data_IF_934162220710
#
_entry.id   IF_934162220710
#
_cell.length_a   1.000
_cell.length_b   1.000
_cell.length_c   1.000
_cell.angle_alpha   90.00
_cell.angle_beta   90.00
_cell.angle_gamma   90.00
#
_symmetry.space_group_name_H-M   'P 1'
#
loop_
_entity.id
_entity.type
_entity.pdbx_description
1 polymer ?
#
# COMPACT_ATOMS: atom_id res chain seq x y z
N UNK A 1 42.28 57.94 51.16
CA UNK A 1 41.24 58.30 50.18
C UNK A 1 41.51 56.78 49.05
N UNK A 2 40.64 55.61 49.65
CA UNK A 2 40.76 54.57 48.79
C UNK A 2 39.78 54.09 47.91
N UNK A 3 40.02 54.29 46.84
CA UNK A 3 38.35 53.96 45.56
C UNK A 3 38.82 52.34 45.76
N UNK A 4 37.50 51.60 45.98
CA UNK A 4 36.90 50.22 45.35
C UNK A 4 36.66 50.21 44.38
N UNK A 5 37.00 49.54 42.81
CA UNK A 5 36.55 49.28 41.99
C UNK A 5 35.98 48.04 42.32
N UNK A 6 34.25 47.61 42.01
CA UNK A 6 33.57 46.65 42.02
C UNK A 6 33.36 46.25 40.41
N UNK A 7 34.01 45.19 40.05
CA UNK A 7 33.72 44.39 38.91
C UNK A 7 32.34 43.99 38.94
N UNK A 8 31.71 44.31 37.91
CA UNK A 8 30.23 42.76 37.78
C UNK A 8 30.75 42.29 36.78
N UNK A 9 30.60 40.74 37.02
CA UNK A 9 30.45 39.60 35.94
C UNK A 9 29.46 39.44 35.40
N UNK A 10 28.50 39.72 34.25
CA UNK A 10 27.86 39.11 33.40
C UNK A 10 27.96 38.01 33.01
N UNK A 11 26.95 36.91 33.70
CA UNK A 11 26.71 35.85 33.38
C UNK A 11 25.99 35.31 32.42
N UNK A 12 25.92 35.58 31.07
CA UNK A 12 25.38 35.28 30.09
C UNK A 12 24.87 33.57 30.29
N UNK A 13 24.00 33.10 29.86
CA UNK A 13 23.47 31.72 30.62
C UNK A 13 22.84 31.68 29.08
N UNK A 14 23.28 31.10 28.07
CA UNK A 14 23.14 30.33 26.49
C UNK A 14 22.26 29.23 27.09
N UNK A 15 21.17 29.83 26.71
CA UNK A 15 20.35 28.27 26.41
C UNK A 15 19.79 27.53 25.40
N UNK A 16 20.42 26.83 25.43
CA UNK A 16 20.63 25.99 23.53
C UNK A 16 19.23 25.05 23.93
N UNK A 17 18.40 25.43 22.91
CA UNK A 17 17.25 24.91 23.10
C UNK A 17 17.14 23.78 22.05
N UNK A 18 17.30 22.57 22.45
CA UNK A 18 17.14 22.04 21.38
C UNK A 18 15.77 21.52 21.10
N UNK A 19 15.78 22.02 19.64
CA UNK A 19 14.31 22.00 18.89
C UNK A 19 14.60 20.70 18.59
N UNK A 20 13.71 19.44 19.44
CA UNK A 20 13.25 18.42 19.30
C UNK A 20 12.50 18.22 18.15
N UNK A 21 12.88 18.37 17.11
CA UNK A 21 12.00 17.56 15.62
C UNK A 21 11.57 16.32 15.99
N UNK A 22 10.00 16.66 16.69
CA UNK A 22 9.01 15.07 17.11
C UNK A 22 8.76 15.13 15.32
N UNK A 23 8.88 13.78 14.60
CA UNK A 23 8.50 13.26 13.31
C UNK A 23 6.97 13.18 14.26
N UNK A 24 6.34 14.10 13.99
CA UNK A 24 4.49 14.04 13.98
C UNK A 24 4.49 12.45 13.10
N UNK A 25 3.69 11.66 14.09
CA UNK A 25 3.21 10.25 13.28
C UNK A 25 2.48 10.87 12.70
N UNK A 26 2.00 10.24 11.22
CA UNK A 26 1.16 10.70 10.27
C UNK A 26 -0.51 9.97 10.75
N UNK A 27 -0.93 11.17 11.44
CA UNK A 27 -2.20 10.90 11.64
C UNK A 27 -3.23 10.58 11.08
N UNK A 28 -3.80 9.75 10.34
CA UNK A 28 -5.03 9.27 9.55
C UNK A 28 -6.04 9.81 9.89
N UNK A 29 -7.15 10.27 9.16
CA UNK A 29 -8.36 10.56 9.43
C UNK A 29 -9.16 9.07 9.64
N UNK A 30 -9.29 8.24 10.43
CA UNK A 30 -9.89 6.97 10.57
C UNK A 30 -11.05 7.00 11.17
N UNK A 31 -12.19 8.52 10.87
CA UNK A 31 -13.06 8.38 11.28
C UNK A 31 -14.34 7.64 10.34
N UNK A 32 -15.38 7.08 10.78
CA UNK A 32 -16.16 6.36 9.36
C UNK A 32 -16.90 8.02 9.26
N UNK A 33 -17.10 9.32 9.01
CA UNK A 33 -17.43 10.26 8.51
C UNK A 33 -16.67 11.36 7.28
N UNK A 34 -15.31 10.49 7.30
CA UNK A 34 -14.16 10.68 6.75
C UNK A 34 -14.67 12.28 5.74
N UNK A 35 -14.58 13.45 6.68
CA UNK A 35 -14.76 14.79 6.80
C UNK A 35 -14.07 15.41 5.55
N UNK A 36 -12.98 14.91 5.26
CA UNK A 36 -11.78 15.78 4.35
C UNK A 36 -11.92 14.17 2.79
N UNK A 37 -12.89 13.61 2.69
CA UNK A 37 -12.79 12.98 1.58
C UNK A 37 -12.83 13.80 0.41
N UNK A 38 -12.07 12.97 -0.72
CA UNK A 38 -11.72 14.00 -2.13
C UNK A 38 -13.51 13.58 -2.80
N UNK A 39 -13.52 14.34 -3.51
CA UNK A 39 -14.56 13.62 -4.63
C UNK A 39 -14.00 14.40 -6.00
N UNK A 40 -14.91 13.83 -7.12
CA UNK A 40 -14.53 13.92 -8.30
C UNK A 40 -16.17 14.05 -8.88
N UNK A 41 -15.98 14.92 -9.87
CA UNK A 41 -17.40 15.12 -10.86
C UNK A 41 -17.77 13.90 -11.81
N UNK A 42 -19.05 13.84 -12.24
CA UNK A 42 -19.07 12.87 -13.41
C UNK A 42 -18.79 13.27 -14.46
N UNK A 43 -18.13 12.60 -15.33
CA UNK A 43 -17.22 13.12 -16.70
C UNK A 43 -18.42 12.39 -17.70
N UNK A 44 -18.89 13.11 -18.94
CA UNK A 44 -20.21 11.64 -19.57
C UNK A 44 -18.72 11.83 -20.82
N UNK A 45 -17.66 12.05 -20.74
CA UNK A 45 -17.00 11.28 -22.02
C UNK A 45 -16.69 10.20 -21.45
N UNK A 46 -16.03 10.02 -20.05
CA UNK A 46 -15.63 8.69 -19.44
C UNK A 46 -17.04 7.73 -19.70
N UNK A 47 -18.07 7.87 -18.94
CA UNK A 47 -19.22 7.35 -18.76
C UNK A 47 -19.88 7.09 -20.20
N UNK A 48 -19.37 7.48 -21.32
CA UNK A 48 -19.58 7.03 -22.77
C UNK A 48 -18.57 5.93 -22.83
N UNK A 49 -18.07 5.44 -22.50
CA UNK A 49 -16.95 4.39 -22.53
C UNK A 49 -16.86 3.62 -22.25
N UNK A 50 -17.90 3.48 -21.43
CA UNK A 50 -17.97 2.13 -20.57
C UNK A 50 -19.27 1.30 -21.65
N UNK A 51 -18.78 0.32 -21.77
CA UNK A 51 -19.54 -0.55 -23.14
C UNK A 51 -21.01 -0.85 -22.30
N UNK A 52 -21.81 -0.68 -23.64
CA UNK A 52 -23.64 -0.30 -23.20
C UNK A 52 -23.85 -1.73 -22.89
N UNK A 53 -23.26 -3.14 -22.91
CA UNK A 53 -23.25 -4.21 -22.60
C UNK A 53 -23.03 -4.45 -21.25
N UNK A 54 -22.10 -3.56 -20.81
CA UNK A 54 -21.53 -3.67 -19.05
C UNK A 54 -22.08 -4.04 -17.99
N UNK A 55 -22.63 -4.73 -17.83
CA UNK A 55 -23.63 -5.24 -16.52
C UNK A 55 -22.91 -5.66 -15.58
N UNK A 56 -23.33 -3.81 -14.67
CA UNK A 56 -22.66 -3.58 -13.46
C UNK A 56 -23.62 -4.64 -12.57
N UNK A 57 -22.85 -5.24 -11.40
CA UNK A 57 -23.70 -5.88 -10.38
C UNK A 57 -25.23 -5.07 -9.97
N UNK A 58 -24.63 -3.75 -9.59
CA UNK A 58 -25.79 -2.82 -9.07
C UNK A 58 -26.05 -1.87 -10.34
N UNK A 59 -26.81 -1.55 -11.00
CA UNK A 59 -27.30 -0.65 -12.24
C UNK A 59 -26.96 1.17 -11.61
N UNK A 60 -26.68 1.20 -10.70
CA UNK A 60 -26.91 2.78 -9.57
C UNK A 60 -25.64 2.70 -8.96
N UNK A 61 -24.34 1.65 -8.93
CA UNK A 61 -23.44 1.33 -8.06
C UNK A 61 -22.22 0.74 -8.71
N UNK A 62 -20.95 1.16 -8.60
CA UNK A 62 -19.67 0.97 -8.90
C UNK A 62 -19.51 -0.51 -7.55
N UNK A 63 -19.69 -1.36 -7.78
CA UNK A 63 -19.07 -2.56 -6.63
C UNK A 63 -17.88 -3.06 -6.56
N UNK A 64 -16.80 -2.41 -5.25
CA UNK A 64 -15.65 -2.37 -5.35
C UNK A 64 -15.38 -3.88 -4.37
N UNK A 65 -14.61 -4.80 -4.75
CA UNK A 65 -13.93 -6.18 -4.07
C UNK A 65 -13.09 -5.07 -3.35
N UNK A 66 -13.01 -5.30 -2.07
CA UNK A 66 -11.91 -4.88 -0.93
C UNK A 66 -11.36 -5.27 0.54
N UNK A 67 -9.91 -5.74 0.68
CA UNK A 67 -9.24 -6.94 1.37
C UNK A 67 -8.69 -5.58 2.44
N UNK A 68 -9.95 -5.24 3.87
CA UNK A 68 -9.24 -4.36 4.52
C UNK A 68 -7.90 -4.73 5.53
N UNK A 69 -7.50 -4.11 6.00
CA UNK A 69 -5.78 -4.64 6.37
C UNK A 69 -5.53 -3.86 7.81
N UNK A 70 -4.48 -2.66 7.07
CA UNK A 70 -3.89 -1.74 7.74
C UNK A 70 -3.71 -0.04 7.14
N UNK A 71 -4.18 0.73 7.66
CA UNK A 71 -3.54 2.21 7.49
C UNK A 71 -2.09 1.93 6.43
N UNK A 72 -2.05 2.88 5.72
CA UNK A 72 -3.13 3.73 4.87
C UNK A 72 -3.71 2.79 3.66
N UNK A 73 -3.44 1.61 3.33
CA UNK A 73 -4.34 1.34 2.20
C UNK A 73 -5.56 0.99 1.89
N UNK A 74 -6.20 0.37 3.30
CA UNK A 74 -7.08 0.17 3.58
C UNK A 74 -7.11 -0.64 4.72
N UNK A 75 -8.45 -0.20 5.87
CA UNK A 75 -8.57 -0.48 7.07
C UNK A 75 -10.08 -0.45 7.67
N UNK A 76 -10.77 -1.25 8.35
CA UNK A 76 -11.78 -0.70 9.35
C UNK A 76 -11.80 0.79 10.11
N UNK A 77 -12.42 1.33 9.97
CA UNK A 77 -12.80 3.12 10.67
C UNK A 77 -12.89 2.69 12.42
N UNK A 78 -12.55 3.47 12.73
CA UNK A 78 -13.04 3.50 14.65
C UNK A 78 -13.91 2.99 15.11
N UNK A 79 -15.45 2.57 14.00
CA UNK A 79 -16.61 2.17 13.95
C UNK A 79 -16.28 0.92 14.21
N UNK A 80 -15.40 0.05 13.81
CA UNK A 80 -14.98 -1.00 13.40
C UNK A 80 -16.03 -1.89 12.35
N UNK A 81 -16.72 -1.29 11.29
CA UNK A 81 -17.18 -1.26 10.46
C UNK A 81 -16.97 -0.55 9.48
N UNK A 82 -17.32 0.60 9.00
CA UNK A 82 -16.61 0.80 7.66
C UNK A 82 -15.45 1.01 7.02
N UNK A 83 -15.11 1.08 6.28
CA UNK A 83 -14.06 0.67 5.38
C UNK A 83 -13.46 2.27 5.08
N UNK A 84 -12.27 2.42 5.41
CA UNK A 84 -11.59 3.90 5.13
C UNK A 84 -10.21 3.06 4.60
N UNK A 85 -9.20 3.89 4.04
CA UNK A 85 -7.60 3.97 3.24
C UNK A 85 -7.97 4.85 1.63
N UNK A 86 -6.83 4.70 1.50
CA UNK A 86 -6.44 5.10 -0.06
C UNK A 86 -7.18 3.85 -1.00
N UNK A 87 -7.25 2.88 -1.23
CA UNK A 87 -7.92 2.45 -1.77
C UNK A 87 -9.65 2.38 -1.92
N UNK A 88 -10.05 2.99 -0.75
CA UNK A 88 -11.78 3.30 -0.54
C UNK A 88 -11.38 4.72 -1.37
N UNK A 89 -10.80 5.59 -1.13
CA UNK A 89 -10.66 7.23 -1.27
C UNK A 89 -10.72 7.41 -2.97
N UNK A 90 -9.77 6.24 -3.58
CA UNK A 90 -9.23 5.99 -5.23
C UNK A 90 -10.74 5.68 -5.72
N UNK A 91 -11.39 4.76 -5.32
CA UNK A 91 -12.64 4.34 -5.47
C UNK A 91 -13.47 5.00 -5.47
N UNK A 92 -13.73 5.73 -4.65
CA UNK A 92 -14.66 6.81 -4.79
C UNK A 92 -14.66 7.93 -5.63
N UNK A 93 -13.14 8.73 -5.71
CA UNK A 93 -13.50 9.18 -7.24
C UNK A 93 -13.45 8.75 -8.36
N UNK A 94 -13.17 7.38 -8.68
CA UNK A 94 -13.41 6.75 -9.85
C UNK A 94 -14.71 6.85 -9.97
N UNK A 95 -15.70 6.30 -8.83
CA UNK A 95 -17.21 6.00 -8.69
C UNK A 95 -17.43 7.00 -9.22
N UNK A 96 -17.30 8.50 -8.62
CA UNK A 96 -17.92 9.80 -8.85
C UNK A 96 -17.84 10.38 -10.95
N UNK A 97 -16.63 10.11 -11.12
CA UNK A 97 -16.41 10.04 -12.49
C UNK A 97 -17.29 9.11 -13.63
N UNK A 98 -17.68 7.88 -12.93
CA UNK A 98 -18.84 7.75 -13.79
C UNK A 98 -19.85 7.47 -13.74
N UNK A 99 -20.54 8.51 -12.52
CA UNK A 99 -21.71 8.74 -11.84
C UNK A 99 -22.54 7.89 -11.26
N UNK A 100 -21.30 6.98 -10.74
CA UNK A 100 -22.16 6.28 -9.70
C UNK A 100 -21.99 6.19 -8.63
N UNK A 101 -22.71 5.65 -7.55
CA UNK A 101 -22.51 5.36 -6.12
C UNK A 101 -20.99 4.41 -5.92
N UNK A 102 -20.19 4.71 -5.01
CA UNK A 102 -19.66 3.57 -4.57
C UNK A 102 -19.95 2.84 -3.62
N UNK A 103 -20.10 1.37 -3.71
CA UNK A 103 -20.48 0.36 -3.38
C UNK A 103 -19.38 -0.86 -2.84
N UNK A 104 -18.69 -1.24 -1.40
CA UNK A 104 -18.05 -1.90 -0.96
C UNK A 104 -18.43 -3.44 -0.60
N UNK A 105 -17.65 -4.46 -1.18
CA UNK A 105 -17.71 -5.39 -0.61
C UNK A 105 -16.36 -6.05 -0.29
N UNK A 106 -16.37 -6.51 0.94
CA UNK A 106 -15.30 -6.81 1.89
C UNK A 106 -15.05 -8.28 1.53
N UNK A 107 -14.01 -8.60 1.29
CA UNK A 107 -13.02 -9.59 0.64
C UNK A 107 -12.25 -10.39 1.75
N UNK A 108 -11.73 -11.45 2.03
CA UNK A 108 -10.74 -11.75 2.22
C UNK A 108 -9.22 -11.87 0.81
N UNK A 109 -8.08 -11.81 1.06
CA UNK A 109 -7.67 -12.05 0.03
C UNK A 109 -7.04 -13.16 -0.76
N UNK A 110 -7.59 -14.44 -0.51
CA UNK A 110 -7.78 -15.87 -1.21
C UNK A 110 -8.84 -15.71 -2.37
N UNK A 111 -9.78 -14.60 -1.53
CA UNK A 111 -11.18 -14.81 -2.20
C UNK A 111 -11.67 -13.45 -3.34
N UNK A 112 -10.72 -13.10 -3.50
CA UNK A 112 -11.08 -11.96 -4.87
C UNK A 112 -10.80 -12.30 -6.15
N UNK A 113 -10.08 -12.92 -6.19
CA UNK A 113 -10.02 -13.51 -7.75
C UNK A 113 -11.74 -14.11 -8.07
N UNK A 114 -12.03 -15.16 -7.33
CA UNK A 114 -13.34 -15.86 -7.31
C UNK A 114 -14.92 -14.94 -7.27
N UNK A 115 -14.48 -13.83 -6.71
CA UNK A 115 -15.67 -12.62 -6.19
C UNK A 115 -15.77 -11.93 -7.45
N UNK A 116 -14.74 -11.90 -8.46
CA UNK A 116 -14.55 -10.87 -9.04
C UNK A 116 -15.27 -11.95 -10.64
N UNK A 117 -14.36 -13.31 -10.53
CA UNK A 117 -14.82 -13.89 -11.55
C UNK A 117 -16.49 -14.28 -11.86
N UNK A 118 -16.72 -14.85 -10.19
CA UNK A 118 -18.11 -14.74 -10.47
C UNK A 118 -19.27 -13.33 -10.64
N UNK A 119 -18.87 -12.14 -10.95
CA UNK A 119 -19.30 -11.10 -10.90
C UNK A 119 -20.31 -10.77 -9.61
N UNK A 120 -19.88 -11.19 -8.44
CA UNK A 120 -19.59 -10.80 -7.02
C UNK A 120 -19.55 -9.16 -7.03
N UNK A 121 -18.59 -8.70 -7.66
CA UNK A 121 -18.09 -7.33 -7.73
C UNK A 121 -17.99 -6.83 -9.15
N UNK A 122 -17.56 -5.66 -9.16
CA UNK A 122 -17.23 -5.16 -10.87
C UNK A 122 -16.07 -5.08 -10.75
N UNK A 123 -15.06 -4.43 -9.80
CA UNK A 123 -13.56 -4.54 -9.83
C UNK A 123 -13.51 -4.76 -8.59
N UNK A 124 -11.82 -4.97 -8.52
CA UNK A 124 -11.28 -5.02 -6.99
C UNK A 124 -10.43 -3.99 -6.83
N UNK A 125 -10.20 -3.63 -5.70
CA UNK A 125 -8.96 -2.60 -5.46
C UNK A 125 -8.24 -3.03 -4.27
N UNK A 126 -7.23 -3.37 -4.39
CA UNK A 126 -6.94 -4.05 -2.90
C UNK A 126 -5.26 -3.99 -3.17
N UNK A 127 -4.65 -3.37 -3.76
CA UNK A 127 -2.99 -3.61 -4.06
C UNK A 127 -2.87 -4.79 -4.83
N UNK A 128 -3.00 -5.15 -6.02
CA UNK A 128 -3.47 -5.73 -6.74
C UNK A 128 -2.22 -5.81 -7.62
N UNK A 129 -0.80 -6.38 -7.66
CA UNK A 129 -0.05 -6.17 -8.46
C UNK A 129 -0.34 -6.80 -9.96
N UNK A 130 0.10 -6.27 -11.19
CA UNK A 130 0.33 -6.79 -12.32
C UNK A 130 0.86 -7.45 -12.70
N UNK A 131 0.73 -8.58 -13.14
CA UNK A 131 1.28 -10.26 -13.56
C UNK A 131 0.82 -10.84 -14.58
N UNK A 132 1.98 -11.64 -15.24
CA UNK A 132 1.09 -11.62 -17.17
C UNK A 132 0.53 -13.41 -16.48
N UNK A 133 0.93 -14.06 -15.12
CA UNK A 133 -0.03 -14.58 -14.51
C UNK A 133 -1.25 -14.90 -14.27
N UNK A 134 -1.40 -13.55 -13.75
CA UNK A 134 -2.89 -12.77 -13.54
C UNK A 134 -3.66 -12.12 -14.62
N UNK A 135 -2.78 -11.60 -15.46
CA UNK A 135 -3.55 -11.08 -16.77
C UNK A 135 -3.85 -11.99 -17.58
N UNK A 136 -4.04 -13.43 -17.57
CA UNK A 136 -4.71 -14.22 -18.22
C UNK A 136 -5.79 -14.97 -17.43
N UNK A 137 -6.39 -14.28 -16.28
CA UNK A 137 -7.53 -14.12 -15.87
C UNK A 137 -8.43 -13.08 -16.03
N UNK A 138 -7.69 -11.76 -15.86
CA UNK A 138 -8.01 -10.24 -15.62
C UNK A 138 -7.49 -9.47 -16.67
N UNK A 139 -8.26 -7.96 -16.27
CA UNK A 139 -7.88 -7.33 -17.18
C UNK A 139 -7.34 -6.12 -15.58
N UNK A 140 -6.48 -5.23 -15.59
CA UNK A 140 -5.84 -4.37 -15.05
C UNK A 140 -5.61 -2.52 -15.46
N UNK A 141 -6.10 -1.68 -14.61
CA UNK A 141 -6.23 -0.14 -14.51
C UNK A 141 -5.32 0.02 -13.82
N UNK A 142 -3.46 0.47 -13.94
CA UNK A 142 -2.67 0.78 -13.30
C UNK A 142 -2.91 2.31 -12.24
N UNK A 143 -2.63 2.53 -10.94
CA UNK A 143 -2.55 3.72 -10.28
C UNK A 143 -1.75 4.16 -9.25
N UNK A 144 -0.86 3.03 -8.72
CA UNK A 144 0.24 3.28 -7.81
C UNK A 144 1.51 2.42 -8.39
N UNK A 145 2.64 2.84 -8.15
CA UNK A 145 3.51 1.78 -8.16
C UNK A 145 3.97 1.04 -6.74
N UNK A 146 4.19 -0.35 -6.74
CA UNK A 146 4.21 -1.70 -5.85
C UNK A 146 5.73 -1.27 -5.05
N UNK A 147 5.75 -0.89 -3.71
CA UNK A 147 7.08 -1.10 -2.86
C UNK A 147 6.71 -1.60 -1.73
N UNK A 148 7.54 -3.15 -1.66
CA UNK A 148 7.25 -3.77 -0.42
C UNK A 148 8.93 -3.15 0.70
N UNK A 149 8.94 -3.50 2.12
CA UNK A 149 10.17 -3.13 2.50
C UNK A 149 10.11 -4.23 3.44
N UNK A 150 11.72 -4.67 3.82
CA UNK A 150 11.98 -5.18 5.23
C UNK A 150 11.92 -4.11 6.52
N UNK A 151 11.08 -4.86 7.65
CA UNK A 151 11.14 -4.38 8.85
C UNK A 151 11.65 -5.15 10.01
N UNK A 152 12.53 -4.85 10.13
CA UNK A 152 12.95 -5.67 11.95
C UNK A 152 12.74 -4.81 13.21
N UNK A 153 12.95 -5.89 14.67
CA UNK A 153 12.81 -5.28 15.75
C UNK A 153 13.45 -3.76 15.57
N UNK A 154 12.95 -2.84 16.37
CA UNK A 154 13.97 -1.42 16.59
C UNK A 154 15.08 -2.41 17.05
N UNK A 155 15.33 -2.73 17.76
CA UNK A 155 16.60 -3.36 18.58
C UNK A 155 17.66 -4.55 17.97
N UNK A 156 17.26 -5.02 16.66
CA UNK A 156 17.35 -5.55 15.95
C UNK A 156 18.56 -5.36 15.75
N UNK A 157 19.65 -6.65 15.90
CA UNK A 157 21.46 -6.39 14.86
C UNK A 157 21.24 -6.54 13.34
N UNK A 158 20.28 -6.52 13.04
CA UNK A 158 20.03 -6.24 11.29
C UNK A 158 20.42 -4.88 10.98
N UNK A 159 21.06 -4.50 10.19
CA UNK A 159 21.11 -3.09 10.17
C UNK A 159 20.64 -2.78 8.51
N UNK A 160 20.77 -3.63 7.53
CA UNK A 160 19.92 -3.52 6.07
C UNK A 160 19.65 -4.77 5.50
N UNK A 161 19.18 -4.33 4.50
CA UNK A 161 18.97 -5.70 3.40
C UNK A 161 18.56 -5.25 2.04
N UNK A 162 19.39 -5.56 1.13
CA UNK A 162 19.27 -5.18 -0.04
C UNK A 162 19.47 -5.97 -1.29
N UNK A 163 19.85 -7.21 -0.72
CA UNK A 163 19.97 -7.84 -1.75
C UNK A 163 20.10 -9.55 -1.03
N UNK A 164 19.31 -10.12 -1.74
CA UNK A 164 19.40 -12.32 -1.98
C UNK A 164 20.09 -12.38 -0.71
N UNK A 165 21.71 -12.54 -0.55
CA UNK A 165 22.62 -12.83 0.40
C UNK A 165 22.10 -12.19 1.71
N UNK A 166 21.57 -11.21 1.95
CA UNK A 166 21.17 -10.82 3.07
C UNK A 166 20.17 -11.06 3.80
N UNK A 167 19.39 -12.06 3.44
CA UNK A 167 18.51 -12.84 3.95
C UNK A 167 18.50 -14.05 4.23
N UNK A 168 19.80 -14.51 3.71
CA UNK A 168 20.07 -16.30 4.07
C UNK A 168 20.10 -16.70 5.74
N UNK A 169 19.02 -17.76 5.45
CA UNK A 169 19.16 -18.18 7.08
C UNK A 169 18.22 -17.44 8.09
N UNK A 170 17.81 -16.15 7.63
CA UNK A 170 16.72 -15.40 8.35
C UNK A 170 15.39 -16.38 8.09
N UNK A 171 14.59 -15.83 9.50
CA UNK A 171 13.61 -16.26 9.70
C UNK A 171 12.26 -15.26 9.36
N UNK A 172 11.75 -14.99 8.12
CA UNK A 172 10.32 -14.28 7.28
C UNK A 172 9.24 -14.24 7.67
N UNK A 173 8.77 -13.62 7.69
CA UNK A 173 7.52 -13.33 7.76
C UNK A 173 6.64 -12.73 6.83
N UNK A 174 5.87 -13.20 5.88
CA UNK A 174 5.40 -12.51 4.45
C UNK A 174 3.97 -13.36 4.18
N UNK A 175 3.16 -12.62 3.31
CA UNK A 175 1.50 -13.22 3.26
C UNK A 175 1.63 -14.02 2.03
N UNK A 176 1.04 -15.00 2.33
CA UNK A 176 1.09 -16.85 1.00
C UNK A 176 0.12 -15.84 -0.02
N UNK A 177 0.52 -16.37 -1.05
CA UNK A 177 -0.26 -15.42 -2.91
C UNK A 177 0.32 -14.36 -3.21
N UNK A 178 1.41 -13.62 -2.37
CA UNK A 178 1.34 -12.21 -2.96
C UNK A 178 2.58 -12.26 -3.57
N UNK A 179 3.11 -11.25 -4.36
CA UNK A 179 4.11 -10.85 -5.23
C UNK A 179 5.37 -10.55 -4.03
N UNK A 180 5.14 -10.26 -3.41
CA UNK A 180 6.27 -9.76 -2.05
C UNK A 180 6.81 -11.46 -1.69
N UNK A 181 5.69 -12.56 -1.49
CA UNK A 181 6.08 -14.02 -1.18
C UNK A 181 7.12 -14.25 -2.18
N UNK A 182 6.62 -14.15 -3.51
CA UNK A 182 7.38 -14.66 -4.54
C UNK A 182 8.76 -13.96 -5.23
N UNK A 183 9.06 -12.52 -4.52
CA UNK A 183 9.82 -12.18 -4.85
C UNK A 183 11.59 -13.08 -3.46
N UNK A 184 10.40 -12.98 -2.45
CA UNK A 184 11.05 -13.99 -1.26
C UNK A 184 11.64 -15.19 -1.70
N UNK A 185 10.91 -16.31 -2.09
CA UNK A 185 11.57 -16.99 -2.88
C UNK A 185 12.29 -17.31 -3.69
N UNK A 186 12.48 -15.86 -4.75
CA UNK A 186 13.44 -16.07 -5.53
C UNK A 186 14.41 -15.86 -5.18
N UNK A 187 14.59 -15.07 -4.08
CA UNK A 187 15.66 -14.40 -3.52
C UNK A 187 16.47 -15.81 -3.14
N UNK A 188 15.25 -16.59 -2.30
CA UNK A 188 15.88 -17.77 -1.18
C UNK A 188 16.79 -18.62 -2.42
N UNK A 189 16.00 -18.70 -3.80
CA UNK A 189 16.65 -20.02 -4.60
C UNK A 189 17.79 -19.18 -4.78
N UNK A 190 18.35 -18.20 -5.45
CA UNK A 190 18.94 -17.60 -5.53
C UNK A 190 20.42 -17.96 -4.80
N UNK A 191 20.20 -17.92 -2.91
CA UNK A 191 20.74 -17.95 -2.30
C UNK A 191 21.08 -19.86 -1.80
N UNK A 192 20.15 -20.54 -1.59
CA UNK A 192 20.36 -21.76 -2.39
C UNK A 192 21.49 -22.37 -3.00
N UNK A 193 21.27 -21.31 -4.54
CA UNK A 193 22.19 -21.94 -5.57
C UNK A 193 23.57 -21.44 -5.46
N UNK A 194 23.61 -20.79 -4.33
CA UNK A 194 25.21 -19.80 -4.08
C UNK A 194 25.84 -21.01 -2.95
N UNK A 195 24.74 -21.60 -2.11
CA UNK A 195 25.63 -22.47 -1.00
C UNK A 195 24.76 -21.89 -0.02
N UNK A 196 24.37 -20.58 -0.20
CA UNK A 196 24.11 -19.67 1.57
C UNK A 196 22.50 -20.65 1.83
N UNK A 197 22.55 -20.42 3.14
CA UNK A 197 21.45 -21.10 4.09
C UNK A 197 19.89 -20.40 3.77
N UNK A 198 18.85 -21.69 3.37
CA UNK A 198 17.62 -21.08 2.91
C UNK A 198 17.01 -20.12 3.92
N UNK A 199 16.37 -18.96 3.90
CA UNK A 199 15.49 -18.55 4.71
C UNK A 199 14.00 -19.55 5.30
N UNK A 200 13.87 -18.92 6.39
CA UNK A 200 12.45 -19.88 6.77
C UNK A 200 11.62 -18.96 6.92
N UNK A 201 10.74 -19.37 5.65
CA UNK A 201 9.58 -18.38 5.70
C UNK A 201 8.36 -18.58 6.49
N UNK A 202 7.72 -17.82 6.88
CA UNK A 202 6.57 -17.48 7.82
C UNK A 202 5.35 -17.29 7.61
N UNK A 203 4.13 -17.97 7.96
CA UNK A 203 2.65 -16.84 7.63
C UNK A 203 2.45 -17.33 8.71
N UNK A 204 1.21 -15.95 9.01
CA UNK A 204 0.17 -15.91 9.69
C UNK A 204 -0.90 -14.73 9.36
N UNK A 205 -1.97 -15.59 9.79
CA UNK A 205 -3.65 -14.76 9.08
C UNK A 205 -3.74 -14.13 9.65
N UNK A 206 -3.04 -13.82 11.28
CA UNK A 206 -3.22 -12.45 12.25
C UNK A 206 -2.07 -11.63 12.46
N UNK A 207 -2.59 -10.22 12.24
CA UNK A 207 -1.51 -9.12 12.39
C UNK A 207 -1.10 -9.40 13.66
N UNK A 208 -1.52 -8.99 14.84
CA UNK A 208 -1.29 -9.58 15.91
C UNK A 208 -0.23 -10.34 16.37
N UNK A 209 -0.79 -12.00 15.98
CA UNK A 209 0.17 -13.06 15.78
C UNK A 209 1.28 -12.44 15.18
N UNK A 210 1.44 -12.14 14.06
CA UNK A 210 2.67 -11.67 13.12
C UNK A 210 3.91 -10.47 13.97
N UNK A 211 3.00 -9.47 14.50
CA UNK A 211 3.56 -8.86 15.40
C UNK A 211 4.23 -9.13 16.57
N UNK A 212 4.14 -10.20 17.05
CA UNK A 212 3.93 -10.87 18.78
C UNK A 212 5.04 -11.85 18.44
N UNK A 213 5.28 -12.73 17.06
CA UNK A 213 6.11 -13.16 16.04
C UNK A 213 7.68 -13.00 16.09
N UNK A 214 7.70 -11.77 15.57
CA UNK A 214 8.54 -10.45 15.46
C UNK A 214 9.24 -10.09 16.75
N UNK A 215 7.96 -9.98 17.66
CA UNK A 215 8.64 -8.91 18.79
C UNK A 215 8.99 -9.92 19.78
N UNK A 216 8.30 -10.65 19.75
CA UNK A 216 9.53 -12.23 20.63
C UNK A 216 10.53 -13.14 20.27
N UNK A 217 11.00 -12.30 18.99
CA UNK A 217 12.10 -13.55 18.41
C UNK A 217 12.06 -14.51 17.59
N UNK A 218 11.03 -14.85 17.42
CA UNK A 218 10.61 -16.04 16.71
C UNK A 218 10.68 -15.77 15.09
N UNK A 219 10.66 -14.86 14.64
CA UNK A 219 10.86 -14.20 13.63
C UNK A 219 11.94 -13.50 13.60
N UNK A 220 12.83 -13.07 12.41
CA UNK A 220 13.76 -11.93 12.51
C UNK A 220 13.14 -10.77 11.83
N UNK A 221 12.52 -10.85 10.64
CA UNK A 221 11.87 -9.57 9.79
C UNK A 221 10.52 -10.06 9.56
N UNK A 222 9.90 -8.67 9.02
CA UNK A 222 8.69 -8.80 7.90
C UNK A 222 8.97 -8.30 6.74
N UNK A 223 8.56 -9.32 6.01
CA UNK A 223 7.97 -8.38 4.31
C UNK A 223 7.39 -8.44 3.58
N UNK A 224 6.93 -6.78 3.79
CA UNK A 224 5.29 -7.02 3.26
C UNK A 224 5.12 -5.51 2.51
N UNK A 225 4.12 -5.00 2.51
CA UNK A 225 3.76 -3.45 1.48
C UNK A 225 4.63 -2.48 2.48
N UNK A 226 5.28 -1.50 1.82
CA UNK A 226 6.36 -0.95 2.70
C UNK A 226 5.11 0.37 3.30
N UNK A 227 4.43 1.00 2.80
CA UNK A 227 3.06 2.09 3.33
C UNK A 227 2.72 1.36 4.43
N UNK A 228 2.26 -0.04 4.57
CA UNK A 228 1.62 -0.26 5.51
C UNK A 228 2.59 -0.49 7.05
N UNK A 229 3.77 -1.17 6.90
CA UNK A 229 4.68 -1.46 7.73
C UNK A 229 5.22 -0.34 8.28
N UNK A 230 5.54 1.00 7.10
CA UNK A 230 5.89 2.33 7.63
C UNK A 230 4.87 2.87 8.58
N UNK A 231 3.79 2.94 8.49
CA UNK A 231 3.01 3.61 9.35
C UNK A 231 3.10 2.58 10.96
N UNK A 232 2.72 0.96 11.15
CA UNK A 232 2.91 0.88 11.71
C UNK A 232 4.50 1.06 12.86
N UNK A 233 5.28 1.03 11.88
CA UNK A 233 6.77 1.50 12.69
C UNK A 233 6.46 2.98 13.30
N UNK A 234 5.83 3.83 12.49
CA UNK A 234 5.63 5.33 12.87
C UNK A 234 4.95 5.36 14.14
N UNK A 235 3.41 4.47 14.16
CA UNK A 235 2.85 4.52 15.19
C UNK A 235 2.81 3.73 16.69
N UNK A 236 3.42 2.57 16.38
CA UNK A 236 4.07 1.65 17.56
C UNK A 236 5.31 2.05 18.07
N UNK A 237 6.17 2.26 17.15
CA UNK A 237 8.07 2.66 17.30
C UNK A 237 8.54 1.10 17.98
N UNK A 238 7.88 0.15 17.52
CA UNK A 238 8.39 -1.35 17.95
C UNK A 238 9.49 -1.80 16.62
N UNK A 239 9.30 -1.40 15.34
CA UNK A 239 9.98 -1.79 14.23
C UNK A 239 10.86 -0.73 13.24
N UNK A 240 11.83 -1.49 12.41
CA UNK A 240 11.77 -0.27 11.93
C UNK A 240 12.23 -0.90 10.41
N UNK A 241 12.65 0.17 9.49
CA UNK A 241 12.68 -0.45 8.04
C UNK A 241 14.38 -0.80 8.08
N UNK A 242 14.98 -1.61 7.62
CA UNK A 242 16.13 -1.89 7.07
C UNK A 242 16.38 -2.12 5.72
N UNK A 243 15.13 -2.13 4.47
CA UNK A 243 15.89 -2.05 3.14
C UNK A 243 14.03 -2.17 2.73
N UNK A 244 14.42 -1.63 1.04
CA UNK A 244 12.70 -1.53 0.37
C UNK A 244 13.68 -1.98 -0.90
N UNK A 245 12.47 -2.94 -1.64
CA UNK A 245 12.60 -2.87 -3.21
C UNK A 245 11.15 -3.02 -3.34
N UNK A 246 11.31 -2.96 -5.36
CA UNK A 246 10.32 -2.76 -6.13
C UNK A 246 9.07 -3.99 -5.74
N UNK A 247 7.79 -4.20 -5.56
CA UNK A 247 7.26 -5.47 -5.38
C UNK A 247 7.27 -6.02 -6.60
N UNK A 248 8.30 -5.81 -7.68
CA UNK A 248 8.17 -6.79 -8.62
C UNK A 248 9.85 -6.74 -8.93
N UNK A 249 10.62 -6.75 -7.84
CA UNK A 249 12.14 -7.27 -8.16
C UNK A 249 12.27 -8.33 -9.02
N UNK A 250 13.78 -8.18 -9.79
CA UNK A 250 14.48 -6.68 -10.23
C UNK A 250 13.64 -5.75 -10.93
N UNK A 251 12.40 -5.90 -11.06
CA UNK A 251 11.62 -5.16 -12.33
C UNK A 251 11.16 -4.41 -11.25
N UNK A 252 10.60 -3.15 -12.23
CA UNK A 252 9.79 -1.90 -11.38
C UNK A 252 7.86 -3.04 -11.19
N UNK A 253 6.99 -2.97 -10.62
CA UNK A 253 5.69 -3.20 -10.44
C UNK A 253 5.04 -2.15 -10.41
N UNK A 254 3.72 -2.07 -10.38
CA UNK A 254 2.32 -1.15 -11.03
C UNK A 254 1.33 -2.15 -9.62
N UNK A 255 0.41 -1.53 -9.16
CA UNK A 255 -0.96 -2.21 -8.80
C UNK A 255 -1.60 -1.44 -9.58
N UNK A 256 -3.14 -2.30 -9.68
CA UNK A 256 -3.90 -2.02 -9.99
C UNK A 256 -5.46 -2.10 -9.98
N UNK A 257 -6.41 -1.43 -10.58
CA UNK A 257 -7.70 -1.77 -10.28
C UNK A 257 -7.83 -2.83 -11.04
N UNK A 258 -8.46 -4.08 -10.99
CA UNK A 258 -8.47 -5.43 -11.28
C UNK A 258 -10.24 -5.63 -11.53
N UNK A 259 -10.32 -5.90 -13.23
CA UNK A 259 -11.60 -6.22 -13.51
C UNK A 259 -11.64 -7.62 -14.53
N UNK A 260 -12.93 -8.17 -14.22
CA UNK A 260 -13.04 -9.10 -14.82
C UNK A 260 -12.35 -8.85 -16.47
N UNK A 261 -11.45 -10.52 -17.31
CA UNK A 261 -11.11 -10.89 -18.29
C UNK A 261 -11.85 -10.22 -19.14
N UNK A 262 -11.69 -9.41 -21.10
CA UNK A 262 -12.63 -9.09 -21.54
C UNK A 262 -13.48 -8.18 -21.46
N UNK A 263 -14.52 -8.00 -19.98
CA UNK A 263 -15.78 -7.26 -19.66
C UNK A 263 -15.44 -6.25 -20.72
N UNK A 264 -14.48 -5.30 -20.69
CA UNK A 264 -14.14 -3.56 -21.67
C UNK A 264 -14.59 -2.67 -20.43
N UNK A 265 -14.77 -3.09 -19.15
CA UNK A 265 -14.41 -1.90 -18.11
C UNK A 265 -12.72 -1.26 -17.83
N UNK A 266 -11.77 -1.99 -17.87
CA UNK A 266 -10.84 -1.71 -17.77
C UNK A 266 -9.76 -0.17 -18.62
N UNK A 267 -10.28 -0.49 -19.80
CA UNK A 267 -10.39 0.83 -20.17
C UNK A 267 -10.89 2.86 -19.87
N UNK A 268 -12.47 2.23 -19.79
CA UNK A 268 -13.12 3.41 -19.02
C UNK A 268 -12.33 3.53 -17.67
N UNK A 269 -11.91 2.60 -16.68
CA UNK A 269 -11.36 3.17 -15.71
C UNK A 269 -9.95 3.94 -15.47
N UNK A 270 -9.49 3.38 -16.89
CA UNK A 270 -7.56 3.49 -17.16
C UNK A 270 -8.33 5.06 -17.70
N UNK A 271 -8.72 5.61 -18.14
CA UNK A 271 -9.34 7.27 -18.54
C UNK A 271 -10.04 8.25 -17.45
N UNK A 272 -10.18 7.40 -16.70
CA UNK A 272 -11.21 7.75 -15.73
C UNK A 272 -9.99 8.06 -14.46
N UNK A 273 -9.24 7.20 -14.14
CA UNK A 273 -7.47 7.62 -13.93
C UNK A 273 -6.40 8.28 -14.11
N UNK A 274 -6.67 8.86 -15.59
CA UNK A 274 -5.71 9.90 -16.38
C UNK A 274 -6.27 10.88 -16.21
N UNK A 275 -7.69 11.14 -16.24
CA UNK A 275 -8.46 12.23 -16.01
C UNK A 275 -8.40 12.91 -14.17
N UNK A 276 -8.28 12.08 -13.38
CA UNK A 276 -7.92 12.29 -11.99
C UNK A 276 -7.20 12.42 -11.74
N UNK A 277 -5.81 12.33 -12.73
CA UNK A 277 -4.31 12.11 -12.54
C UNK A 277 -4.19 13.95 -13.10
N UNK A 278 -5.03 14.23 -13.88
CA UNK A 278 -4.44 15.52 -15.14
C UNK A 278 -5.34 16.42 -14.35
N UNK A 279 -6.51 16.13 -13.67
CA UNK A 279 -6.88 17.36 -12.71
C UNK A 279 -6.99 17.36 -10.90
N UNK A 280 -5.33 16.86 -10.87
CA UNK A 280 -4.81 16.35 -9.67
C UNK A 280 -5.77 16.26 -8.48
N UNK A 281 -6.98 15.66 -8.57
CA UNK A 281 -7.47 14.31 -7.60
C UNK A 281 -7.16 13.25 -6.97
N UNK A 282 -6.22 12.97 -8.15
CA UNK A 282 -5.41 11.99 -7.86
C UNK A 282 -4.36 11.89 -6.70
N UNK A 283 -3.80 13.16 -7.05
CA UNK A 283 -2.81 13.46 -6.54
C UNK A 283 -3.04 13.92 -4.84
N UNK A 284 -4.10 14.77 -4.57
CA UNK A 284 -4.60 14.79 -3.66
C UNK A 284 -5.42 13.58 -2.39
N UNK A 285 -5.74 12.67 -2.95
CA UNK A 285 -5.99 11.23 -2.75
C UNK A 285 -5.04 10.63 -1.89
N UNK A 286 -3.99 11.10 -2.66
CA UNK A 286 -1.95 9.75 -2.66
C UNK A 286 -1.90 11.08 -1.11
N UNK A 287 -1.70 12.21 -1.28
CA UNK A 287 -1.37 13.08 0.02
C UNK A 287 -2.04 12.85 1.20
N UNK A 288 -3.61 12.76 1.03
CA UNK A 288 -4.28 12.36 2.28
C UNK A 288 -3.63 11.36 2.78
N UNK A 289 -3.19 10.15 2.34
CA UNK A 289 -2.44 8.75 2.79
C UNK A 289 -1.26 8.77 2.88
N UNK A 290 -0.62 9.31 2.42
CA UNK A 290 0.92 9.89 2.75
C UNK A 290 1.66 9.07 1.74
N UNK A 291 0.87 8.53 0.56
CA UNK A 291 1.62 7.69 -0.89
C UNK A 291 1.99 8.48 -1.83
N UNK A 292 2.60 9.27 -2.04
CA UNK A 292 3.01 10.77 -2.97
C UNK A 292 3.90 10.05 -3.19
N UNK A 293 4.88 9.32 -2.79
CA UNK A 293 6.29 8.60 -3.33
C UNK A 293 5.93 7.64 -4.34
N UNK A 294 4.66 6.87 -4.40
CA UNK A 294 4.42 5.67 -4.97
C UNK A 294 3.15 6.12 -6.06
N UNK A 295 3.39 7.49 -6.29
CA UNK A 295 1.97 8.17 -7.52
C UNK A 295 2.89 7.65 -9.31
N UNK A 296 2.20 7.00 -9.83
CA UNK A 296 2.43 6.89 -11.22
C UNK A 296 2.22 8.29 -11.88
N UNK A 297 2.93 8.62 -13.32
CA UNK A 297 2.17 10.00 -14.02
C UNK A 297 1.36 9.57 -14.97
N UNK A 298 0.91 7.90 -15.45
CA UNK A 298 0.16 7.89 -16.05
C UNK A 298 -0.75 6.35 -15.54
N UNK A 299 -1.47 6.67 -15.97
CA UNK A 299 -2.49 4.78 -15.71
C UNK A 299 -1.78 4.36 -17.45
N UNK A 300 -1.73 2.97 -17.48
CA UNK A 300 -2.24 2.18 -18.37
C UNK A 300 -3.34 0.95 -17.77
N UNK A 301 -3.85 0.83 -19.12
CA UNK A 301 -4.75 -0.56 -19.30
C UNK A 301 -4.02 -1.78 -19.71
N UNK A 302 -3.44 -2.50 -18.71
CA UNK A 302 -2.85 -3.86 -18.91
C UNK A 302 -1.44 -4.34 -19.59
N UNK A 303 -0.54 -3.23 -18.63
CA UNK A 303 0.45 -2.76 -19.17
C UNK A 303 1.47 -3.98 -18.77
N UNK A 304 2.57 -4.43 -19.28
CA UNK A 304 3.72 -5.41 -19.41
C UNK A 304 3.96 -5.75 -17.57
N UNK A 305 3.00 -6.99 -17.34
CA UNK A 305 3.08 -7.46 -16.29
C UNK A 305 4.60 -7.90 -15.59
N UNK A 306 4.55 -8.39 -14.08
CA UNK A 306 5.30 -9.29 -14.07
C UNK A 306 5.68 -10.65 -14.76
N UNK A 307 6.41 -10.98 -15.39
CA UNK A 307 6.53 -12.24 -15.58
C UNK A 307 6.25 -13.40 -14.80
N UNK A 308 5.54 -14.43 -15.93
CA UNK A 308 5.51 -16.00 -14.74
C UNK A 308 6.61 -16.09 -14.25
N UNK A 309 6.47 -16.51 -12.96
CA UNK A 309 7.69 -17.40 -12.19
C UNK A 309 7.36 -19.08 -12.37
#
# INVERSE_FOLDING_TARGET
MKLKHTFAALAGAITLGAASLALAATSFDLSPEQHGRVRANADPAIIKTVPANFNFVDKDTLTIGIVPALPPISTYATDAKTVVGFDVDLSQVVADSLGRKLKLVVLAWPDWPLALQSGKVDAVVSNVTVTEERKAKFDFSTYRRDEVGFYVRKDSAIKSIREPKDIAGLRIITDAGTNQEKVLLEWDKENVAHGLKPVSVQYYDDDAVRTLALQSGRADAIFSVNAVLAWQAATQGKTRLVGTVSGGWPRTAEVAITTRKGSGLADPLTQSLNELIRDGKYRQVLDRWNLDSEAIERAATNPPGLPKT
#
